data_IF_954525460903
#
_entry.id   IF_954525460903
#
_cell.length_a   1.000
_cell.length_b   1.000
_cell.length_c   1.000
_cell.angle_alpha   90.00
_cell.angle_beta   90.00
_cell.angle_gamma   90.00
#
_symmetry.space_group_name_H-M   'P 1'
#
loop_
_entity.id
_entity.type
_entity.pdbx_description
1 polymer ?
#
# COMPACT_ATOMS: atom_id res chain seq x y z
N UNK A 1 -3.80 29.27 -6.10
CA UNK A 1 -3.54 27.45 -6.32
C UNK A 1 -2.22 27.12 -5.56
N UNK A 2 -2.43 26.39 -4.07
CA UNK A 2 -0.76 26.10 -3.81
C UNK A 2 -0.52 25.40 -3.68
N UNK A 3 0.44 24.79 -4.48
CA UNK A 3 1.79 23.73 -4.66
C UNK A 3 2.47 23.91 -3.43
N UNK A 4 2.11 22.54 -2.61
CA UNK A 4 3.32 22.39 -1.38
C UNK A 4 3.83 21.50 -1.67
N UNK A 5 5.15 21.97 -1.96
CA UNK A 5 6.46 21.18 -2.01
C UNK A 5 7.30 20.57 -1.04
N UNK A 6 6.45 19.39 -0.62
CA UNK A 6 7.32 18.59 0.26
C UNK A 6 8.46 18.48 -0.23
N UNK A 7 9.64 19.01 0.71
CA UNK A 7 10.74 18.27 0.30
C UNK A 7 11.39 17.49 1.48
N UNK A 8 11.17 16.04 1.49
CA UNK A 8 11.65 15.06 2.05
C UNK A 8 13.22 15.44 2.32
N UNK A 9 14.04 16.12 3.46
CA UNK A 9 15.31 15.60 3.51
C UNK A 9 15.24 13.96 4.17
N UNK A 10 16.19 13.30 3.37
CA UNK A 10 16.43 11.81 3.99
C UNK A 10 17.40 13.18 5.02
N UNK A 11 17.07 12.48 6.39
CA UNK A 11 18.24 12.48 7.21
C UNK A 11 18.46 11.30 7.56
N UNK A 12 19.57 11.24 6.87
CA UNK A 12 20.32 10.07 7.32
C UNK A 12 20.33 9.02 8.68
N UNK A 13 19.93 8.32 8.78
CA UNK A 13 19.86 7.52 10.34
C UNK A 13 21.30 8.06 11.18
N UNK A 14 21.35 8.50 12.36
CA UNK A 14 22.06 8.73 13.23
C UNK A 14 21.91 6.75 13.73
N UNK A 15 23.04 6.44 13.26
CA UNK A 15 23.20 5.12 14.14
C UNK A 15 23.38 5.38 15.50
N UNK A 16 21.90 5.65 16.48
CA UNK A 16 22.45 5.14 18.11
C UNK A 16 22.94 3.89 18.33
N UNK A 17 24.03 3.93 18.68
CA UNK A 17 24.92 2.51 19.22
C UNK A 17 24.35 2.71 20.82
N UNK A 18 23.07 1.87 21.03
CA UNK A 18 22.74 1.38 21.92
C UNK A 18 23.94 0.65 22.58
N UNK A 19 25.21 1.32 23.46
CA UNK A 19 26.18 0.08 23.84
C UNK A 19 25.68 -0.87 25.05
N UNK A 20 24.92 -2.12 24.50
CA UNK A 20 25.03 -3.10 25.31
C UNK A 20 26.19 -3.84 26.32
N UNK A 21 26.41 -3.78 27.07
CA UNK A 21 27.29 -4.24 28.36
C UNK A 21 27.67 -5.86 27.85
N UNK A 22 28.95 -5.76 27.25
CA UNK A 22 29.42 -7.11 26.77
C UNK A 22 29.43 -8.19 27.72
N UNK A 23 28.63 -9.39 27.44
CA UNK A 23 28.51 -10.19 28.09
C UNK A 23 28.73 -11.72 26.93
N UNK A 24 30.10 -12.44 27.09
CA UNK A 24 30.72 -13.34 26.25
C UNK A 24 29.55 -14.61 25.73
N UNK A 25 29.35 -14.20 24.56
CA UNK A 25 29.40 -15.67 24.27
C UNK A 25 28.44 -15.26 22.71
N UNK A 26 29.32 -16.16 21.61
CA UNK A 26 28.73 -16.23 20.13
C UNK A 26 27.82 -15.54 19.39
N UNK A 27 28.76 -15.21 17.88
CA UNK A 27 27.67 -14.65 16.84
C UNK A 27 26.29 -15.32 17.25
N UNK A 28 25.42 -14.06 17.13
CA UNK A 28 24.47 -14.69 16.13
C UNK A 28 23.90 -12.81 15.92
N UNK A 29 24.25 -12.24 14.51
CA UNK A 29 23.95 -11.20 14.16
C UNK A 29 22.53 -11.08 14.10
N UNK A 30 22.11 -10.47 15.25
CA UNK A 30 20.91 -9.58 15.27
C UNK A 30 20.35 -9.18 14.19
N UNK A 31 19.94 -9.57 13.23
CA UNK A 31 19.29 -8.48 11.72
C UNK A 31 18.01 -7.81 12.48
N UNK A 32 17.63 -7.61 13.56
CA UNK A 32 16.63 -6.14 14.11
C UNK A 32 15.93 -5.87 12.29
N UNK A 33 15.42 -6.78 12.10
CA UNK A 33 14.20 -6.25 11.00
C UNK A 33 14.11 -4.76 11.06
N UNK A 34 14.57 -4.49 9.86
CA UNK A 34 14.85 -3.29 10.11
C UNK A 34 12.99 -2.68 9.16
N UNK A 35 12.60 -1.73 10.75
CA UNK A 35 11.17 -1.22 9.99
C UNK A 35 10.95 0.03 8.72
N UNK A 36 10.38 -0.31 7.91
CA UNK A 36 10.20 0.89 6.60
C UNK A 36 8.76 1.00 6.67
N UNK A 37 9.08 2.68 6.03
CA UNK A 37 7.62 2.96 5.54
C UNK A 37 6.61 2.39 4.86
N UNK A 38 5.34 1.60 4.94
CA UNK A 38 4.54 1.11 3.62
C UNK A 38 4.05 1.67 2.77
N UNK A 39 2.95 3.05 3.83
CA UNK A 39 2.07 3.61 3.50
C UNK A 39 1.94 4.77 3.73
N UNK A 40 1.49 6.05 3.76
CA UNK A 40 0.97 7.16 4.15
C UNK A 40 -0.22 8.17 3.27
N UNK A 41 -0.45 8.31 4.04
CA UNK A 41 -2.11 9.13 3.83
C UNK A 41 -2.26 10.57 4.35
N UNK A 42 -2.76 11.61 3.39
CA UNK A 42 -2.86 12.49 4.48
C UNK A 42 -4.58 12.78 4.67
N UNK A 43 -4.67 13.03 5.83
CA UNK A 43 -6.41 13.23 5.68
C UNK A 43 -6.53 14.49 7.02
N UNK A 44 -7.61 15.05 7.49
CA UNK A 44 -8.04 15.72 8.41
C UNK A 44 -8.73 14.72 9.46
N UNK A 45 -7.74 14.50 10.02
CA UNK A 45 -8.58 13.55 11.71
C UNK A 45 -7.99 14.06 12.38
N UNK A 46 -9.00 13.36 13.86
CA UNK A 46 -9.07 13.65 15.20
C UNK A 46 -7.39 12.97 15.51
N UNK A 47 -6.39 13.58 16.05
CA UNK A 47 -5.01 12.79 16.19
C UNK A 47 -5.26 12.42 17.87
N UNK A 48 -5.32 13.26 18.74
CA UNK A 48 -6.02 12.81 19.95
C UNK A 48 -6.90 11.53 20.46
N UNK A 49 -6.61 11.26 21.73
CA UNK A 49 -8.13 10.02 22.27
C UNK A 49 -8.74 11.20 22.70
N UNK A 50 -9.96 10.84 22.58
CA UNK A 50 -11.29 11.62 22.61
C UNK A 50 -11.13 12.94 23.03
N UNK A 51 -10.58 13.45 21.59
CA UNK A 51 -10.60 15.23 21.43
C UNK A 51 -11.25 15.03 20.22
N UNK A 52 -12.19 16.02 19.95
CA UNK A 52 -12.63 16.10 18.79
C UNK A 52 -12.36 17.03 17.81
N UNK A 53 -10.81 17.66 18.30
CA UNK A 53 -9.94 18.73 17.56
C UNK A 53 -10.26 18.38 16.12
N UNK A 54 -10.41 17.94 15.17
CA UNK A 54 -9.53 17.64 13.59
C UNK A 54 -8.82 18.62 13.15
N UNK A 55 -7.67 18.31 12.79
CA UNK A 55 -6.72 18.58 12.46
C UNK A 55 -5.89 17.57 10.80
N UNK A 56 -5.10 18.65 10.06
CA UNK A 56 -4.56 17.93 8.91
C UNK A 56 -3.74 16.61 10.00
N UNK A 57 -3.55 15.73 9.35
CA UNK A 57 -2.51 14.55 9.91
C UNK A 57 -2.26 13.75 8.24
N UNK A 58 -1.19 13.46 9.07
CA UNK A 58 -0.63 12.43 8.22
C UNK A 58 -0.44 11.12 8.88
N UNK A 59 -0.95 10.31 8.19
CA UNK A 59 -1.12 9.21 8.43
C UNK A 59 0.20 7.87 8.14
N UNK A 60 0.80 7.17 9.01
CA UNK A 60 1.99 6.57 8.54
C UNK A 60 2.05 4.95 9.00
N UNK A 61 1.90 4.49 7.95
CA UNK A 61 1.94 2.61 8.20
C UNK A 61 3.24 2.24 7.76
N UNK A 62 3.65 1.12 8.52
CA UNK A 62 5.36 0.56 8.76
C UNK A 62 4.90 -1.34 8.60
N UNK A 63 5.93 -1.69 7.64
CA UNK A 63 6.70 -3.06 7.69
C UNK A 63 6.32 -4.16 9.19
N UNK A 64 6.09 -3.22 10.08
CA UNK A 64 6.05 -4.30 11.07
C UNK A 64 4.30 -4.16 11.90
N UNK A 65 3.62 -3.46 11.05
CA UNK A 65 2.03 -3.03 11.34
C UNK A 65 2.10 -2.12 12.43
N UNK A 66 2.62 -1.11 12.40
CA UNK A 66 2.34 0.16 13.11
C UNK A 66 1.87 1.09 12.50
N UNK A 67 0.66 1.41 12.61
CA UNK A 67 0.56 3.15 12.13
C UNK A 67 0.57 4.31 13.30
N UNK A 68 0.87 5.35 12.83
CA UNK A 68 1.41 6.68 13.18
C UNK A 68 0.49 7.62 12.93
N UNK A 69 -0.15 8.33 13.61
CA UNK A 69 -0.63 9.73 13.76
C UNK A 69 0.39 11.22 13.54
N UNK A 70 0.96 11.97 12.53
CA UNK A 70 1.10 12.74 13.05
C UNK A 70 0.54 14.06 12.52
N UNK A 71 0.28 15.03 13.64
CA UNK A 71 -0.29 16.31 13.11
C UNK A 71 0.57 17.33 12.81
N UNK A 72 0.03 17.81 11.10
CA UNK A 72 0.65 19.14 10.67
C UNK A 72 -0.06 20.55 10.75
N UNK A 73 0.46 21.40 11.62
CA UNK A 73 0.40 22.59 12.54
C UNK A 73 0.48 23.97 11.07
N UNK A 74 0.24 24.82 10.60
CA UNK A 74 0.56 25.58 9.99
C UNK A 74 1.38 26.76 11.18
N UNK A 75 2.76 26.88 11.09
CA UNK A 75 3.15 28.22 12.06
C UNK A 75 2.55 29.42 11.77
N UNK A 76 2.21 30.42 12.76
CA UNK A 76 1.68 31.16 13.19
C UNK A 76 2.61 32.60 12.76
N UNK A 77 3.87 32.12 12.43
CA UNK A 77 4.71 33.46 12.66
C UNK A 77 5.01 33.76 11.31
N UNK A 78 4.31 35.00 11.14
CA UNK A 78 4.42 36.11 10.31
C UNK A 78 3.67 37.62 10.83
N UNK A 79 3.67 38.59 11.87
CA UNK A 79 2.82 39.17 12.12
C UNK A 79 3.68 40.49 11.09
N UNK A 80 2.63 41.05 10.51
CA UNK A 80 2.39 42.04 9.12
C UNK A 80 3.85 42.70 9.10
N UNK A 81 4.01 42.76 7.82
CA UNK A 81 5.08 43.43 7.26
C UNK A 81 4.50 43.72 5.83
N UNK A 82 4.09 44.85 5.23
CA UNK A 82 3.60 45.60 3.97
C UNK A 82 4.45 45.40 3.08
N UNK A 83 4.30 44.33 1.94
CA UNK A 83 4.57 44.12 1.04
C UNK A 83 4.03 42.87 0.18
N UNK A 84 3.83 43.11 -1.05
CA UNK A 84 2.83 42.98 -2.01
C UNK A 84 3.63 41.24 -2.70
N UNK A 85 4.83 40.59 -1.94
CA UNK A 85 5.44 39.55 -2.39
C UNK A 85 5.43 38.71 -1.00
N UNK A 86 4.95 38.35 -0.85
CA UNK A 86 4.37 37.22 0.50
C UNK A 86 5.17 35.66 -0.51
N UNK A 87 6.33 35.58 0.29
CA UNK A 87 7.04 34.58 -0.06
C UNK A 87 5.90 33.15 0.00
N UNK A 88 6.19 32.47 -0.94
CA UNK A 88 5.40 31.21 -0.64
C UNK A 88 6.16 30.02 0.11
N UNK A 89 6.53 30.60 1.47
CA UNK A 89 7.49 30.00 2.06
C UNK A 89 6.57 29.55 3.29
N UNK A 90 5.42 29.41 4.14
CA UNK A 90 5.20 28.88 5.26
C UNK A 90 5.63 27.88 5.63
N UNK A 91 6.30 27.72 6.63
CA UNK A 91 6.91 26.64 7.65
C UNK A 91 5.67 25.89 8.40
N UNK A 92 5.50 24.40 8.10
CA UNK A 92 4.82 23.47 8.56
C UNK A 92 5.59 22.86 10.00
N UNK A 93 4.76 23.01 11.17
CA UNK A 93 5.20 22.17 11.99
C UNK A 93 4.99 20.72 11.63
N UNK A 94 5.48 19.72 12.23
CA UNK A 94 4.92 18.40 12.12
C UNK A 94 5.10 18.09 13.49
N UNK A 95 3.79 17.79 14.37
CA UNK A 95 3.82 17.31 15.60
C UNK A 95 3.37 15.65 15.62
N UNK A 96 4.57 14.78 16.20
CA UNK A 96 4.00 13.45 16.23
C UNK A 96 2.96 13.26 17.72
N UNK A 97 2.16 12.81 17.41
CA UNK A 97 0.65 12.48 18.20
C UNK A 97 1.24 10.83 18.79
N UNK A 98 0.81 11.15 20.45
CA UNK A 98 0.51 10.00 21.04
C UNK A 98 -0.73 8.44 20.65
N UNK A 99 -0.62 8.93 19.39
CA UNK A 99 -1.65 7.72 19.15
C UNK A 99 -0.96 7.05 17.99
N UNK A 100 -0.76 5.46 18.26
CA UNK A 100 -0.06 4.19 17.89
C UNK A 100 -1.15 3.22 17.43
N UNK A 101 -1.48 3.07 15.99
CA UNK A 101 -2.28 1.72 16.47
C UNK A 101 -1.26 0.41 15.65
N UNK A 102 -1.53 -1.11 16.47
CA UNK A 102 -0.74 -2.07 16.35
C UNK A 102 -1.27 -2.90 15.92
N UNK A 103 -1.26 -3.36 14.36
CA UNK A 103 -1.62 -4.50 13.56
C UNK A 103 -0.37 -5.79 13.65
N UNK A 104 -1.00 -7.21 13.35
CA UNK A 104 -0.43 -8.40 13.50
C UNK A 104 0.27 -8.22 11.71
N UNK A 105 1.70 -7.96 11.59
CA UNK A 105 1.89 -7.93 10.02
C UNK A 105 1.67 -6.94 9.11
N UNK A 106 2.36 -6.71 8.04
CA UNK A 106 2.70 -5.23 7.50
C UNK A 106 1.37 -4.60 7.22
N UNK A 107 1.66 -3.23 7.45
CA UNK A 107 0.45 -2.58 6.60
C UNK A 107 -0.01 -2.04 5.60
N UNK A 108 -0.84 -2.65 4.68
CA UNK A 108 -1.38 -2.40 3.60
C UNK A 108 -1.90 -1.43 2.87
N UNK A 109 -3.11 -0.76 3.80
CA UNK A 109 -3.83 0.01 3.53
C UNK A 109 -4.55 0.51 4.51
N UNK A 110 -4.41 2.26 4.39
CA UNK A 110 -5.25 3.30 5.35
C UNK A 110 -6.51 3.68 4.92
N UNK A 111 -7.83 3.40 4.93
CA UNK A 111 -8.89 4.37 4.65
C UNK A 111 -9.79 5.14 5.84
N UNK A 112 -10.39 5.99 5.06
CA UNK A 112 -11.47 6.39 5.86
C UNK A 112 -12.86 6.89 5.46
N UNK A 113 -13.54 6.52 6.47
CA UNK A 113 -15.12 6.65 6.33
C UNK A 113 -15.73 7.37 7.19
N UNK A 114 -16.84 8.03 6.87
CA UNK A 114 -17.52 9.07 7.79
C UNK A 114 -19.18 8.28 7.51
N UNK A 115 -19.05 7.86 9.01
CA UNK A 115 -20.44 7.30 9.03
C UNK A 115 -21.47 8.76 9.52
N UNK A 116 -22.17 8.08 8.18
CA UNK A 116 -23.22 9.17 7.96
C UNK A 116 -24.41 7.88 7.74
N UNK A 117 -25.58 8.43 7.94
CA UNK A 117 -27.19 7.71 7.28
C UNK A 117 -26.42 6.92 5.86
N UNK A 118 -25.80 7.47 5.13
CA UNK A 118 -24.99 6.70 4.11
C UNK A 118 -23.71 6.90 4.27
N UNK A 119 -22.87 5.84 4.70
CA UNK A 119 -21.53 6.16 5.05
C UNK A 119 -20.59 5.84 3.76
N UNK A 120 -20.41 6.90 3.50
CA UNK A 120 -19.38 7.34 2.06
C UNK A 120 -17.46 7.33 2.81
N UNK A 121 -16.78 6.52 2.13
CA UNK A 121 -15.61 6.37 1.71
C UNK A 121 -14.74 8.07 1.14
N UNK A 122 -14.29 8.41 2.21
CA UNK A 122 -13.00 9.73 2.08
C UNK A 122 -12.13 9.26 1.33
N UNK A 123 -12.09 9.87 0.21
CA UNK A 123 -10.80 9.72 -0.62
C UNK A 123 -9.81 11.07 0.17
N UNK A 124 -8.14 10.53 -0.24
CA UNK A 124 -7.26 11.59 0.43
C UNK A 124 -7.50 12.56 -0.74
N UNK A 125 -6.68 14.08 -0.05
CA UNK A 125 -6.78 14.90 -0.66
C UNK A 125 -5.56 15.02 -1.91
N UNK A 126 -4.76 13.97 -2.35
CA UNK A 126 -4.05 13.79 -3.15
C UNK A 126 -4.87 13.82 -4.71
N UNK A 127 -6.30 13.82 -4.96
CA UNK A 127 -7.00 13.97 -5.90
C UNK A 127 -8.22 15.12 -6.26
N UNK A 128 -7.87 16.32 -5.80
CA UNK A 128 -8.69 17.54 -5.46
C UNK A 128 -8.23 18.06 -6.66
N UNK A 129 -6.82 18.11 -7.11
CA UNK A 129 -6.57 18.94 -8.32
C UNK A 129 -7.02 18.30 -10.01
N UNK A 130 -6.93 17.16 -9.48
CA UNK A 130 -7.37 16.93 -11.17
C UNK A 130 -8.58 16.22 -11.69
N UNK A 131 -10.17 16.38 -10.61
CA UNK A 131 -11.05 16.56 -11.39
C UNK A 131 -11.69 17.78 -11.25
N UNK A 132 -11.94 18.67 -12.06
CA UNK A 132 -13.12 19.64 -11.90
C UNK A 132 -14.40 19.41 -11.51
N UNK A 133 -14.51 18.33 -12.33
CA UNK A 133 -15.74 17.79 -12.54
C UNK A 133 -16.38 16.26 -11.27
N UNK A 134 -15.52 16.60 -10.43
CA UNK A 134 -16.00 16.00 -8.89
C UNK A 134 -16.08 16.93 -7.59
N UNK A 135 -15.84 17.87 -8.04
CA UNK A 135 -15.88 19.11 -7.87
C UNK A 135 -17.02 18.84 -6.12
N UNK A 136 -17.94 18.63 -7.18
CA UNK A 136 -19.55 18.96 -6.98
C UNK A 136 -19.74 18.36 -5.09
N UNK A 137 -18.47 17.37 -4.35
CA UNK A 137 -19.20 16.99 -2.84
C UNK A 137 -18.18 17.86 -1.78
N UNK A 138 -17.47 18.67 -2.15
CA UNK A 138 -17.57 19.65 -1.58
C UNK A 138 -17.50 21.39 -1.46
N UNK A 139 -18.92 21.12 -1.86
CA UNK A 139 -19.35 22.56 -1.43
C UNK A 139 -19.17 22.73 0.04
N UNK A 140 -18.67 23.25 0.56
CA UNK A 140 -18.85 24.19 1.84
C UNK A 140 -20.40 24.19 1.97
N UNK A 141 -20.55 24.49 2.59
CA UNK A 141 -21.96 24.91 3.44
C UNK A 141 -21.64 25.68 4.67
N UNK A 142 -21.16 26.93 4.14
CA UNK A 142 -21.67 28.29 5.05
C UNK A 142 -23.04 27.87 5.56
N UNK A 143 -23.41 27.23 6.01
CA UNK A 143 -25.47 27.34 6.71
C UNK A 143 -24.74 26.65 7.92
N UNK A 144 -25.56 27.41 8.85
CA UNK A 144 -26.03 27.50 10.47
C UNK A 144 -25.42 25.97 11.04
N UNK A 145 -24.67 26.60 12.26
CA UNK A 145 -25.04 25.39 13.27
C UNK A 145 -26.33 24.62 13.26
N UNK A 146 -25.89 23.15 12.94
CA UNK A 146 -26.81 22.34 13.75
C UNK A 146 -26.06 21.62 14.82
N UNK A 147 -26.53 21.85 15.99
CA UNK A 147 -26.21 21.40 17.08
C UNK A 147 -26.31 19.64 17.32
N UNK A 148 -25.09 19.06 17.62
CA UNK A 148 -25.73 17.87 18.15
C UNK A 148 -25.54 16.56 16.77
N UNK A 149 -24.51 16.26 15.95
CA UNK A 149 -25.11 14.92 16.01
C UNK A 149 -23.11 14.40 15.10
N UNK A 150 -22.39 13.62 16.36
CA UNK A 150 -21.70 12.23 16.85
C UNK A 150 -20.66 11.93 15.54
N UNK A 151 -20.20 13.45 14.67
CA UNK A 151 -19.09 13.15 13.63
C UNK A 151 -18.00 12.34 14.10
N UNK A 152 -17.70 11.13 14.31
CA UNK A 152 -17.17 9.99 14.74
C UNK A 152 -16.55 10.12 13.33
N UNK A 153 -14.96 10.02 12.98
CA UNK A 153 -14.25 8.98 11.47
C UNK A 153 -14.28 7.61 11.70
N UNK A 154 -14.78 6.64 10.85
CA UNK A 154 -14.36 5.26 10.92
C UNK A 154 -13.14 5.32 10.10
N UNK A 155 -11.82 4.82 10.86
CA UNK A 155 -10.49 3.97 10.26
C UNK A 155 -10.29 2.79 9.59
N UNK A 156 -9.56 2.49 8.89
CA UNK A 156 -10.01 0.91 8.50
C UNK A 156 -8.53 0.77 8.10
N UNK A 157 -7.81 0.28 8.88
CA UNK A 157 -6.55 -0.24 8.79
C UNK A 157 -6.69 -1.62 8.18
N UNK A 158 -5.73 -2.35 7.13
CA UNK A 158 -5.32 -3.14 6.79
C UNK A 158 -4.00 -3.70 7.01
N UNK A 159 -3.78 -4.62 7.20
CA UNK A 159 -2.68 -5.33 7.43
C UNK A 159 -2.47 -7.07 6.89
N UNK A 160 -1.66 -7.34 6.60
CA UNK A 160 -1.55 -8.61 5.39
C UNK A 160 -2.29 -9.54 6.28
N UNK A 161 -2.39 -9.63 7.14
CA UNK A 161 -3.18 -10.79 8.51
C UNK A 161 -4.41 -10.59 8.92
N UNK A 162 -4.84 -9.34 9.06
CA UNK A 162 -5.99 -8.85 9.55
C UNK A 162 -6.68 -7.33 9.56
N UNK A 163 -8.03 -7.02 9.20
CA UNK A 163 -8.09 -5.69 9.19
C UNK A 163 -9.24 -5.35 10.20
N UNK A 164 -8.97 -3.80 10.64
CA UNK A 164 -9.68 -3.30 12.05
C UNK A 164 -10.33 -2.27 11.44
N UNK A 165 -11.53 -1.81 11.94
CA UNK A 165 -12.24 -0.76 11.58
C UNK A 165 -12.23 0.00 13.01
N UNK A 166 -11.56 1.19 13.15
CA UNK A 166 -11.90 1.99 14.28
C UNK A 166 -12.24 3.34 14.37
N UNK A 167 -13.26 3.70 15.99
CA UNK A 167 -13.53 4.83 15.98
C UNK A 167 -12.74 6.08 16.21
N UNK A 168 -12.33 6.74 15.53
CA UNK A 168 -11.43 8.31 15.72
C UNK A 168 -13.03 9.11 16.13
N UNK A 169 -12.65 10.03 17.41
CA UNK A 169 -11.64 9.87 18.24
C UNK A 169 -11.49 9.38 19.48
N UNK A 170 -12.94 8.10 19.38
CA UNK A 170 -12.76 7.23 20.74
C UNK A 170 -11.65 6.34 20.99
N UNK A 171 -11.01 5.66 19.43
CA UNK A 171 -10.03 4.75 19.47
C UNK A 171 -10.60 3.23 19.58
N UNK A 172 -11.73 2.97 19.21
CA UNK A 172 -12.28 1.80 19.87
C UNK A 172 -11.94 1.20 18.58
N UNK A 173 -11.37 0.10 18.63
CA UNK A 173 -11.35 -1.03 17.15
C UNK A 173 -12.94 -1.32 17.24
N UNK A 174 -13.99 -1.15 16.57
CA UNK A 174 -15.56 -1.54 16.57
C UNK A 174 -15.24 -3.09 15.43
N UNK A 175 -14.75 -3.19 14.80
CA UNK A 175 -15.24 -4.85 13.94
C UNK A 175 -13.15 -4.95 13.44
N UNK A 176 -13.25 -6.24 13.59
CA UNK A 176 -12.38 -6.93 13.10
C UNK A 176 -12.27 -8.46 12.33
N UNK A 177 -11.88 -8.09 11.07
CA UNK A 177 -11.55 -8.81 10.47
C UNK A 177 -10.49 -9.73 10.50
N UNK A 178 -9.93 -11.46 10.53
CA UNK A 178 -8.78 -12.08 10.44
C UNK A 178 -8.62 -12.84 9.37
N UNK A 179 -7.33 -12.65 8.34
CA UNK A 179 -7.63 -13.79 7.35
C UNK A 179 -7.07 -15.38 8.01
N UNK A 180 -7.71 -16.16 7.29
CA UNK A 180 -7.38 -17.76 8.03
C UNK A 180 -5.98 -18.01 8.22
N UNK A 181 -5.46 -19.12 9.14
CA UNK A 181 -3.95 -19.54 9.20
C UNK A 181 -3.18 -20.10 7.88
N UNK A 182 -3.39 -19.82 6.44
CA UNK A 182 -2.82 -20.04 5.38
C UNK A 182 -2.85 -18.92 4.57
N UNK A 183 -3.83 -18.15 4.45
CA UNK A 183 -3.92 -17.13 3.49
C UNK A 183 -3.09 -15.55 4.12
N UNK A 184 -2.84 -14.96 3.39
CA UNK A 184 -2.42 -13.52 3.99
C UNK A 184 -2.94 -12.33 2.93
N UNK A 185 -3.39 -11.39 2.87
CA UNK A 185 -3.86 -10.66 2.51
C UNK A 185 -2.88 -9.91 1.65
N UNK A 186 -2.82 -9.61 -0.30
CA UNK A 186 -1.82 -8.95 -0.81
C UNK A 186 -2.11 -7.84 -0.94
N UNK A 187 -3.19 -7.07 -1.16
CA UNK A 187 -3.60 -5.90 -1.65
C UNK A 187 -5.21 -5.92 -1.12
N UNK A 188 -5.43 -4.70 -0.80
CA UNK A 188 -6.54 -4.10 -0.76
C UNK A 188 -6.77 -2.61 -0.81
N UNK A 189 -8.59 -2.27 -1.30
CA UNK A 189 -8.90 -1.44 -2.22
C UNK A 189 -10.54 -1.31 -1.56
N UNK A 190 -10.74 0.12 -1.39
CA UNK A 190 -12.08 0.73 -0.91
C UNK A 190 -12.37 1.00 -2.06
N UNK A 191 -13.83 1.16 -1.97
CA UNK A 191 -14.87 1.81 -3.09
C UNK A 191 -16.09 1.32 -2.91
N UNK A 192 -16.78 2.53 -3.49
CA UNK A 192 -18.06 2.62 -3.27
C UNK A 192 -18.75 1.95 -4.36
N UNK A 193 -20.26 0.86 -3.88
CA UNK A 193 -20.59 0.29 -4.61
C UNK A 193 -22.44 0.59 -4.21
N UNK A 194 -22.83 0.95 -5.04
CA UNK A 194 -24.42 1.13 -5.32
C UNK A 194 -25.02 1.83 -3.96
N UNK A 195 -24.35 2.51 -3.71
CA UNK A 195 -23.77 3.75 -1.95
C UNK A 195 -23.91 2.96 -0.92
N UNK A 196 -22.68 1.60 -1.13
CA UNK A 196 -22.70 0.68 -0.17
C UNK A 196 -21.23 0.70 -0.37
N UNK A 197 -20.19 1.36 1.14
CA UNK A 197 -18.95 1.22 0.84
C UNK A 197 -18.41 -0.31 0.87
N UNK A 198 -17.56 -0.73 0.00
CA UNK A 198 -16.91 -2.26 0.14
C UNK A 198 -15.64 -2.15 0.20
N UNK A 199 -14.89 -2.65 0.95
CA UNK A 199 -13.77 -3.15 1.05
C UNK A 199 -12.89 -4.33 0.03
N UNK A 200 -12.48 -4.47 -1.20
CA UNK A 200 -11.80 -5.37 -2.08
C UNK A 200 -10.38 -5.83 -1.39
N UNK A 201 -10.77 -7.28 -1.26
CA UNK A 201 -9.07 -7.64 -0.38
C UNK A 201 -8.61 -8.50 -1.14
N UNK A 202 -7.57 -8.63 -1.79
CA UNK A 202 -6.95 -9.80 -2.43
C UNK A 202 -6.15 -10.81 -1.44
N UNK A 203 -5.94 -12.25 -1.72
CA UNK A 203 -5.38 -12.61 -1.09
C UNK A 203 -4.63 -13.42 -2.05
N UNK A 204 -3.56 -14.27 -1.14
CA UNK A 204 -2.22 -14.89 -1.64
C UNK A 204 -3.41 -16.45 -2.39
N UNK A 205 -4.51 -16.79 -1.76
CA UNK A 205 -5.16 -18.04 -2.66
C UNK A 205 -5.77 -17.41 -4.35
N UNK A 206 -5.16 -16.42 -4.66
CA UNK A 206 -5.82 -16.44 -5.76
C UNK A 206 -7.82 -15.81 -5.85
N UNK A 207 -7.98 -15.37 -4.22
CA UNK A 207 -9.31 -15.22 -4.14
C UNK A 207 -9.23 -13.97 -3.83
N UNK A 208 -10.95 -13.10 -4.16
CA UNK A 208 -11.42 -11.83 -3.98
C UNK A 208 -12.20 -12.34 -2.75
N UNK A 209 -12.25 -10.98 -1.61
CA UNK A 209 -12.86 -10.78 -0.70
C UNK A 209 -13.54 -9.65 -1.04
N UNK A 210 -15.03 -9.26 -1.08
CA UNK A 210 -15.47 -8.19 -1.21
C UNK A 210 -16.13 -7.86 0.38
N UNK A 211 -15.88 -6.88 1.01
CA UNK A 211 -16.24 -6.78 3.05
C UNK A 211 -17.05 -5.97 2.80
N UNK A 212 -18.34 -5.94 2.77
CA UNK A 212 -19.30 -4.76 3.38
C UNK A 212 -19.10 -3.89 4.53
N UNK A 213 -18.32 -2.72 4.25
CA UNK A 213 -18.03 -1.87 5.64
C UNK A 213 -19.60 -0.94 6.46
N UNK A 214 -19.31 -0.48 7.25
CA UNK A 214 -18.31 -0.97 8.17
C UNK A 214 -18.36 -2.00 9.05
N UNK A 215 -19.38 -3.06 8.58
CA UNK A 215 -19.24 -4.30 9.94
C UNK A 215 -18.47 -5.30 9.07
N UNK A 216 -17.26 -5.14 8.23
CA UNK A 216 -16.46 -6.51 7.37
C UNK A 216 -17.45 -7.50 7.47
N UNK A 217 -18.28 -7.81 6.88
CA UNK A 217 -19.02 -8.72 6.79
C UNK A 217 -18.95 -9.19 4.94
N UNK A 218 -18.67 -9.88 5.05
CA UNK A 218 -18.31 -10.54 3.27
C UNK A 218 -19.65 -11.05 2.78
N UNK A 219 -19.73 -10.33 1.43
CA UNK A 219 -20.43 -10.23 0.75
C UNK A 219 -20.34 -11.13 -0.41
N UNK A 220 -18.95 -11.21 -1.20
CA UNK A 220 -18.39 -12.02 -2.23
C UNK A 220 -17.18 -12.65 -1.69
N UNK A 221 -17.52 -13.97 -1.46
CA UNK A 221 -16.01 -14.50 -2.17
C UNK A 221 -15.82 -15.20 -3.40
N UNK A 222 -14.83 -14.52 -4.45
CA UNK A 222 -14.85 -14.80 -6.01
C UNK A 222 -13.24 -15.64 -5.94
N UNK A 223 -13.38 -16.49 -6.34
CA UNK A 223 -12.14 -17.67 -6.93
C UNK A 223 -11.93 -17.07 -8.17
N UNK A 224 -10.50 -16.92 -8.40
CA UNK A 224 -9.98 -16.71 -10.05
C UNK A 224 -9.95 -18.19 -10.71
N UNK A 225 -9.56 -19.04 -9.55
CA UNK A 225 -9.18 -20.35 -10.02
C UNK A 225 -10.09 -21.43 -11.06
N UNK A 226 -11.15 -20.92 -10.41
CA UNK A 226 -12.70 -21.83 -11.39
C UNK A 226 -13.18 -21.15 -12.65
N UNK A 227 -12.71 -20.07 -12.75
CA UNK A 227 -13.20 -19.09 -14.35
C UNK A 227 -12.10 -19.22 -15.24
N UNK A 228 -10.51 -19.83 -14.62
CA UNK A 228 -9.67 -20.10 -15.76
C UNK A 228 -9.82 -21.54 -16.38
N UNK A 229 -10.85 -22.56 -15.54
CA UNK A 229 -11.04 -23.58 -16.60
C UNK A 229 -12.42 -23.50 -17.52
N UNK A 230 -12.80 -22.12 -16.77
CA UNK A 230 -14.09 -22.31 -18.12
C UNK A 230 -14.08 -21.70 -19.40
N UNK A 231 -12.73 -20.68 -19.64
CA UNK A 231 -12.32 -20.11 -20.82
C UNK A 231 -12.23 -20.90 -21.80
N UNK A 232 -12.29 -22.64 -21.74
CA UNK A 232 -11.86 -24.01 -22.82
C UNK A 232 -12.77 -24.23 -22.90
N UNK A 233 -13.98 -24.56 -22.26
CA UNK A 233 -15.15 -25.25 -22.29
C UNK A 233 -16.92 -24.64 -22.17
N UNK A 234 -17.23 -23.93 -23.49
CA UNK A 234 -18.52 -23.18 -23.14
C UNK A 234 -19.56 -24.07 -22.42
N UNK A 235 -19.58 -24.57 -21.23
CA UNK A 235 -20.79 -25.64 -20.57
C UNK A 235 -21.16 -24.43 -18.96
N UNK A 236 -22.42 -23.64 -19.44
CA UNK A 236 -22.00 -23.15 -17.84
C UNK A 236 -22.78 -24.22 -17.33
N UNK A 237 -21.87 -23.78 -16.33
CA UNK A 237 -22.40 -24.59 -14.83
C UNK A 237 -23.37 -23.91 -13.90
N UNK A 238 -24.42 -25.12 -13.73
CA UNK A 238 -25.48 -25.16 -13.01
C UNK A 238 -25.30 -25.50 -11.60
N UNK A 239 -24.99 -24.82 -10.94
CA UNK A 239 -25.31 -25.25 -9.27
C UNK A 239 -25.37 -24.38 -8.46
N UNK A 240 -26.74 -23.67 -7.80
CA UNK A 240 -27.10 -23.56 -6.78
C UNK A 240 -26.31 -22.01 -6.14
N UNK A 241 -27.10 -20.83 -6.31
CA UNK A 241 -27.47 -19.79 -5.29
C UNK A 241 -28.11 -18.98 -5.34
N UNK A 242 -29.88 -19.16 -5.40
CA UNK A 242 -30.60 -18.61 -5.20
C UNK A 242 -30.75 -16.96 -4.86
N UNK A 243 -30.87 -16.44 -5.75
CA UNK A 243 -31.30 -15.02 -4.78
C UNK A 243 -30.42 -13.80 -4.44
N UNK A 244 -30.29 -13.39 -5.39
CA UNK A 244 -30.32 -11.28 -5.26
C UNK A 244 -29.59 -11.17 -7.12
N UNK A 245 -31.11 -10.44 -7.35
CA UNK A 245 -31.15 -10.24 -9.17
C UNK A 245 -30.36 -8.64 -8.65
N UNK A 246 -29.00 -8.48 -8.71
CA UNK A 246 -28.37 -6.94 -9.48
C UNK A 246 -27.14 -7.11 -9.15
N UNK A 247 -26.33 -8.00 -9.61
CA UNK A 247 -24.99 -8.10 -9.37
C UNK A 247 -24.21 -8.11 -10.95
N UNK A 248 -25.01 -8.36 -12.07
CA UNK A 248 -24.24 -8.87 -13.13
C UNK A 248 -23.24 -7.11 -13.36
N UNK A 249 -23.25 -6.05 -13.64
CA UNK A 249 -22.11 -5.11 -14.16
C UNK A 249 -21.06 -5.61 -13.06
N UNK A 250 -20.97 -6.37 -12.20
CA UNK A 250 -19.48 -6.57 -10.97
C UNK A 250 -19.40 -7.51 -11.17
N UNK A 251 -20.03 -8.39 -11.72
CA UNK A 251 -19.60 -9.92 -12.17
C UNK A 251 -18.60 -9.66 -13.46
N UNK A 252 -19.28 -8.94 -14.67
CA UNK A 252 -18.40 -8.48 -15.58
C UNK A 252 -17.23 -7.95 -15.81
N UNK A 253 -17.38 -6.70 -14.41
CA UNK A 253 -16.12 -6.27 -14.16
C UNK A 253 -15.10 -6.75 -13.29
N UNK A 254 -15.31 -7.81 -12.26
CA UNK A 254 -14.48 -9.03 -11.81
C UNK A 254 -13.58 -9.98 -13.16
N UNK A 255 -14.63 -10.11 -14.01
CA UNK A 255 -14.61 -10.97 -14.89
C UNK A 255 -13.32 -10.35 -15.81
N UNK A 256 -13.51 -9.32 -16.54
CA UNK A 256 -12.52 -8.60 -17.27
C UNK A 256 -11.30 -8.64 -16.44
N UNK A 257 -11.21 -8.29 -14.98
CA UNK A 257 -10.00 -8.13 -14.54
C UNK A 257 -9.64 -9.54 -13.93
N UNK A 258 -10.21 -10.28 -13.85
CA UNK A 258 -9.39 -11.70 -13.56
C UNK A 258 -9.03 -12.37 -15.21
N UNK A 259 -9.45 -12.18 -16.34
CA UNK A 259 -9.51 -12.60 -17.37
C UNK A 259 -7.62 -11.48 -17.65
N UNK A 260 -7.57 -10.27 -17.75
CA UNK A 260 -6.13 -9.45 -17.44
C UNK A 260 -5.13 -9.79 -16.89
N UNK A 261 -5.75 -10.01 -15.52
CA UNK A 261 -4.57 -11.08 -14.41
C UNK A 261 -4.07 -12.05 -14.95
N UNK A 262 -5.09 -13.50 -15.77
CA UNK A 262 -4.75 -14.56 -16.26
C UNK A 262 -3.58 -14.51 -17.64
N UNK A 263 -4.00 -13.58 -18.17
CA UNK A 263 -3.04 -13.05 -19.29
C UNK A 263 -1.60 -12.83 -18.70
N UNK A 264 -1.57 -11.51 -17.82
CA UNK A 264 -0.63 -11.15 -17.18
C UNK A 264 0.19 -12.25 -16.31
N UNK A 265 -0.19 -13.23 -15.93
CA UNK A 265 0.45 -14.40 -15.59
C UNK A 265 1.01 -15.27 -16.22
N UNK A 266 0.14 -15.56 -17.30
CA UNK A 266 1.30 -16.20 -18.70
C UNK A 266 1.54 -15.95 -18.86
N UNK A 267 2.06 -14.75 -19.34
CA UNK A 267 2.89 -13.53 -19.67
C UNK A 267 3.87 -13.40 -19.12
N UNK A 268 3.82 -13.70 -17.46
CA UNK A 268 4.93 -13.75 -16.53
C UNK A 268 5.42 -15.39 -16.61
N UNK A 269 4.83 -16.33 -16.29
CA UNK A 269 5.52 -17.62 -16.82
C UNK A 269 6.32 -17.78 -17.83
N UNK A 270 5.82 -17.17 -19.06
CA UNK A 270 6.48 -17.59 -20.12
C UNK A 270 8.16 -16.51 -20.08
N UNK A 271 7.89 -15.23 -19.78
CA UNK A 271 8.38 -14.63 -19.46
C UNK A 271 9.87 -15.02 -18.36
N UNK A 272 9.73 -15.72 -17.41
CA UNK A 272 10.17 -16.54 -16.41
C UNK A 272 10.87 -17.61 -17.22
N UNK A 273 10.35 -18.88 -17.71
CA UNK A 273 11.09 -19.56 -18.82
C UNK A 273 12.12 -18.81 -19.92
N UNK A 274 11.69 -17.80 -20.59
CA UNK A 274 12.80 -17.13 -21.45
C UNK A 274 13.86 -16.49 -20.54
N UNK A 275 13.92 -16.09 -19.47
CA UNK A 275 14.72 -15.48 -18.87
C UNK A 275 16.15 -16.92 -18.07
N UNK A 276 15.04 -18.07 -17.87
CA UNK A 276 15.90 -19.35 -17.42
C UNK A 276 16.80 -19.59 -18.62
N UNK A 277 16.30 -19.17 -19.51
CA UNK A 277 17.03 -20.01 -20.61
C UNK A 277 17.70 -19.31 -21.39
N UNK A 278 17.73 -17.84 -21.40
CA UNK A 278 18.74 -16.83 -21.18
C UNK A 278 19.77 -16.71 -20.25
N UNK A 279 19.80 -17.09 -18.78
CA UNK A 279 20.65 -17.45 -17.79
C UNK A 279 21.62 -18.66 -18.38
N UNK A 280 21.31 -19.35 -18.87
CA UNK A 280 21.72 -20.80 -19.21
C UNK A 280 22.49 -20.71 -20.66
N UNK A 281 22.03 -19.58 -21.18
CA UNK A 281 23.24 -19.61 -22.45
C UNK A 281 23.84 -18.77 -21.78
N UNK A 282 24.08 -17.36 -21.38
CA UNK A 282 24.99 -16.55 -20.73
C UNK A 282 26.04 -17.43 -20.07
N UNK A 283 25.49 -18.25 -19.15
CA UNK A 283 26.29 -19.34 -18.27
C UNK A 283 27.17 -19.95 -19.04
N UNK A 284 26.51 -20.72 -20.45
CA UNK A 284 27.32 -21.18 -21.17
C UNK A 284 28.54 -20.17 -21.85
N UNK A 285 27.81 -19.27 -22.24
CA UNK A 285 28.79 -18.29 -23.26
C UNK A 285 29.79 -17.63 -22.43
N UNK A 286 29.82 -17.28 -21.14
CA UNK A 286 30.78 -17.34 -19.78
C UNK A 286 32.11 -18.44 -19.67
N UNK A 287 31.55 -19.67 -20.11
CA UNK A 287 32.68 -20.71 -19.98
C UNK A 287 33.39 -21.21 -21.47
N UNK A 288 32.59 -20.67 -22.21
CA UNK A 288 33.48 -20.38 -23.31
C UNK A 288 34.25 -18.94 -23.70
N UNK A 289 34.01 -18.13 -23.19
CA UNK A 289 34.79 -17.44 -23.22
C UNK A 289 36.38 -17.27 -22.28
N UNK A 290 35.77 -17.85 -21.16
CA UNK A 290 37.02 -18.64 -20.47
C UNK A 290 37.95 -19.38 -20.60
N UNK A 291 37.08 -20.23 -21.64
CA UNK A 291 38.23 -21.27 -22.25
C UNK A 291 39.02 -20.86 -23.56
N UNK A 292 38.42 -19.77 -24.15
CA UNK A 292 38.94 -18.94 -25.39
C UNK A 292 40.21 -18.23 -25.32
N UNK A 293 39.95 -17.49 -23.89
CA UNK A 293 40.87 -16.73 -23.01
C UNK A 293 42.47 -17.07 -22.98
N UNK A 294 42.09 -18.71 -22.02
CA UNK A 294 42.75 -18.95 -21.90
C UNK A 294 43.62 -20.14 -22.92
N UNK A 295 43.32 -20.08 -23.97
CA UNK A 295 43.54 -20.38 -25.45
C UNK A 295 44.80 -19.31 -25.92
N UNK A 296 44.03 -18.49 -25.58
CA UNK A 296 44.41 -16.66 -26.40
C UNK A 296 46.03 -16.35 -25.73
N UNK A 297 45.48 -16.87 -24.08
CA UNK A 297 47.01 -16.81 -23.24
C UNK A 297 48.50 -17.51 -23.46
N UNK A 298 47.97 -19.18 -23.59
CA UNK A 298 48.96 -20.06 -23.69
C UNK A 298 49.58 -20.21 -25.15
N UNK A 299 48.74 -19.30 -26.12
CA UNK A 299 48.84 -18.71 -27.85
C UNK A 299 50.17 -17.78 -27.63
N UNK A 300 49.89 -16.56 -27.10
CA UNK A 300 50.54 -15.44 -26.45
C UNK A 300 51.76 -16.08 -25.78
N UNK A 301 51.60 -16.86 -24.66
CA UNK A 301 52.80 -17.17 -23.96
C UNK A 301 54.18 -17.82 -25.16
N UNK A 302 53.14 -18.91 -25.62
CA UNK A 302 54.49 -19.27 -27.13
C UNK A 302 54.91 -18.92 -28.15
N UNK A 303 54.32 -17.59 -28.16
CA UNK A 303 54.85 -16.74 -29.17
C UNK A 303 56.07 -15.51 -28.34
N UNK A 304 55.83 -15.50 -27.08
CA UNK A 304 56.51 -14.35 -26.12
C UNK A 304 58.14 -15.10 -26.02
N UNK A 305 58.25 -16.31 -25.99
CA UNK A 305 59.88 -17.11 -25.88
C UNK A 305 60.10 -17.34 -27.11
N UNK A 306 60.31 -17.08 -28.37
CA UNK A 306 60.31 -17.10 -29.66
C UNK A 306 60.92 -15.59 -30.00
N UNK A 307 62.51 -15.47 -29.41
CA UNK A 307 63.72 -14.64 -30.19
C UNK A 307 63.43 -14.94 -31.78
N UNK A 308 62.52 -13.67 -31.63
CA UNK A 308 63.56 -13.92 -33.52
C UNK A 308 64.57 -13.91 -33.95
N UNK A 309 65.70 -13.68 -33.81
CA UNK A 309 67.00 -14.05 -34.14
C UNK A 309 68.11 -15.19 -33.51
N UNK A 310 66.71 -15.85 -34.01
CA UNK A 310 67.64 -17.70 -33.61
C UNK A 310 67.42 -18.65 -34.99
N UNK A 311 67.28 -17.88 -35.61
CA UNK A 311 66.57 -18.91 -37.35
C UNK A 311 67.67 -19.07 -37.96
#
# INVERSE_FOLDING_TARGET
MQTVKMTFRTVTPKKYTVKKKKDDSTDNSDYADEEFVKKLVFMDSYPTKNDFSQSACLWLGTSLGSAFVLTILASPLVEESTNDEADHNQNLVVVPTSTIYRLKGPLLGIFFLEPSTNPVIISPPKMAWKDEERSACRRRVEGKISEASDSALLVILVSDRQIRVISEPSQVCLHKYKTTDDGFIVKAEAMMMKDVPVLVVALTSHHFLLLQLPALKIISDISCEDRIGESGSGKASRTLTQHVNHMEKLQVGAETSCSEISKARQAALERGEKLSDLEDRTALMKVNAEVFSGLSTQLKNKYKEKKWYQL
#
